data_IF_505746728722
#
_entry.id   IF_505746728722
#
_cell.length_a   1.000
_cell.length_b   1.000
_cell.length_c   1.000
_cell.angle_alpha   90.00
_cell.angle_beta   90.00
_cell.angle_gamma   90.00
#
_symmetry.space_group_name_H-M   'P 1'
#
loop_
_entity.id
_entity.type
_entity.pdbx_description
1 polymer ?
#
# COMPACT_ATOMS: atom_id res chain seq x y z
N UNK A 1 -5.00 -34.08 -34.95
CA UNK A 1 -3.96 -34.13 -33.83
C UNK A 1 -4.44 -34.07 -32.15
N UNK A 2 -4.18 -35.02 -31.78
CA UNK A 2 -4.18 -35.51 -30.40
C UNK A 2 -3.36 -34.84 -29.44
N UNK A 3 -3.29 -33.26 -28.48
CA UNK A 3 -2.46 -33.29 -27.72
C UNK A 3 -2.42 -34.02 -26.84
N UNK A 4 -1.49 -34.15 -25.96
CA UNK A 4 -1.44 -35.47 -25.07
C UNK A 4 -1.56 -34.43 -23.30
N UNK A 5 -2.49 -33.73 -23.30
CA UNK A 5 -2.74 -33.05 -22.32
C UNK A 5 -2.62 -33.63 -20.62
N UNK A 6 -3.27 -35.10 -20.66
CA UNK A 6 -3.53 -35.69 -19.27
C UNK A 6 -1.90 -36.19 -18.38
N UNK A 7 -0.99 -36.65 -19.53
CA UNK A 7 -0.01 -37.12 -19.39
C UNK A 7 0.84 -36.19 -18.52
N UNK A 8 0.74 -34.87 -18.86
CA UNK A 8 1.44 -33.47 -18.27
C UNK A 8 0.92 -32.87 -17.55
N UNK A 9 -0.33 -33.15 -16.98
CA UNK A 9 -0.75 -32.97 -16.10
C UNK A 9 -0.85 -33.96 -14.70
N UNK A 10 -1.14 -35.06 -14.90
CA UNK A 10 -0.40 -35.99 -14.36
C UNK A 10 0.92 -36.34 -14.14
N UNK A 11 1.98 -36.23 -14.77
CA UNK A 11 3.50 -36.06 -14.37
C UNK A 11 3.44 -34.57 -13.61
N UNK A 12 2.98 -33.40 -13.40
CA UNK A 12 2.99 -32.20 -12.74
C UNK A 12 2.51 -32.99 -11.68
N UNK A 13 1.33 -33.46 -11.17
CA UNK A 13 0.95 -33.94 -10.04
C UNK A 13 1.42 -34.68 -9.49
N UNK A 14 2.39 -35.97 -9.83
CA UNK A 14 3.15 -36.76 -9.41
C UNK A 14 4.46 -35.84 -8.81
N UNK A 15 4.68 -35.08 -9.77
CA UNK A 15 6.01 -34.23 -9.19
C UNK A 15 5.76 -33.74 -7.97
N UNK A 16 4.46 -33.35 -7.65
CA UNK A 16 3.98 -31.91 -6.95
C UNK A 16 3.89 -32.91 -5.57
N UNK A 17 3.21 -34.66 -5.76
CA UNK A 17 3.02 -35.18 -4.14
C UNK A 17 4.31 -35.74 -3.75
N UNK A 18 5.45 -35.36 -4.08
CA UNK A 18 6.85 -35.50 -3.64
C UNK A 18 7.49 -34.92 -3.12
N UNK A 19 6.62 -33.58 -3.41
CA UNK A 19 7.44 -32.50 -3.21
C UNK A 19 6.75 -32.30 -1.45
N UNK A 20 7.71 -31.94 -0.19
CA UNK A 20 7.65 -31.85 1.05
C UNK A 20 6.72 -30.63 1.42
N UNK A 21 5.93 -30.02 2.62
CA UNK A 21 5.31 -28.95 2.85
C UNK A 21 6.06 -28.10 2.44
N UNK A 22 7.44 -27.97 2.79
CA UNK A 22 8.24 -26.96 3.38
C UNK A 22 8.46 -26.40 2.06
N UNK A 23 8.78 -27.36 1.08
CA UNK A 23 9.21 -26.70 -0.37
C UNK A 23 7.75 -26.29 -1.50
N UNK A 24 6.70 -26.90 -0.80
CA UNK A 24 5.06 -26.79 -1.64
C UNK A 24 5.06 -25.04 -1.16
N UNK A 25 5.70 -24.62 0.04
CA UNK A 25 5.58 -23.05 0.20
C UNK A 25 6.98 -22.41 -0.01
N UNK A 26 7.42 -22.65 0.03
CA UNK A 26 8.79 -21.92 -1.06
C UNK A 26 8.15 -21.86 -2.69
N UNK A 27 7.28 -22.83 -3.10
CA UNK A 27 6.88 -22.36 -4.20
C UNK A 27 5.81 -21.13 -4.82
N UNK A 28 5.07 -21.06 -3.49
CA UNK A 28 4.41 -20.15 -3.33
C UNK A 28 4.31 -18.68 -2.99
N UNK A 29 5.99 -18.55 -2.95
CA UNK A 29 6.26 -17.10 -2.34
C UNK A 29 6.76 -16.56 -3.54
N UNK A 30 7.20 -16.77 -4.76
CA UNK A 30 7.12 -15.99 -6.21
C UNK A 30 6.10 -15.02 -6.59
N UNK A 31 4.98 -15.98 -6.97
CA UNK A 31 4.03 -15.20 -6.89
C UNK A 31 3.64 -14.17 -6.45
N UNK A 32 3.59 -14.17 -5.06
CA UNK A 32 2.99 -13.37 -3.95
C UNK A 32 4.04 -12.28 -4.16
N UNK A 33 5.49 -12.57 -4.60
CA UNK A 33 6.24 -11.14 -4.03
C UNK A 33 5.81 -10.46 -5.82
N UNK A 34 5.53 -11.07 -6.81
CA UNK A 34 5.12 -10.26 -7.78
C UNK A 34 3.66 -9.37 -7.39
N UNK A 35 2.97 -10.09 -7.33
CA UNK A 35 1.71 -9.22 -6.86
C UNK A 35 2.33 -8.38 -6.02
N UNK A 36 2.93 -8.05 -4.98
CA UNK A 36 3.50 -7.14 -3.98
C UNK A 36 4.62 -6.18 -5.02
N UNK A 37 4.97 -6.49 -5.51
CA UNK A 37 6.48 -6.05 -6.75
C UNK A 37 5.05 -5.15 -7.86
N UNK A 38 4.06 -5.83 -7.98
CA UNK A 38 2.95 -4.86 -9.06
C UNK A 38 2.68 -3.93 -8.13
N UNK A 39 2.12 -4.02 -7.07
CA UNK A 39 1.48 -3.08 -6.31
C UNK A 39 2.40 -1.51 -5.99
N UNK A 40 3.49 -1.67 -5.79
CA UNK A 40 4.99 -1.00 -5.76
C UNK A 40 4.87 0.13 -6.89
N UNK A 41 5.04 -0.60 -8.36
CA UNK A 41 5.36 0.02 -9.62
C UNK A 41 4.38 0.34 -10.06
N UNK A 42 3.34 -0.47 -10.27
CA UNK A 42 2.28 0.13 -11.02
C UNK A 42 1.37 0.82 -10.16
N UNK A 43 0.74 -0.01 -8.92
CA UNK A 43 0.10 0.15 -7.96
C UNK A 43 0.03 2.24 -7.63
N UNK A 44 0.64 1.93 -6.86
CA UNK A 44 1.47 3.59 -6.36
C UNK A 44 1.64 4.49 -7.59
N UNK A 45 2.58 3.81 -8.15
CA UNK A 45 2.85 4.92 -9.44
C UNK A 45 2.47 5.53 -10.25
N UNK A 46 0.92 4.66 -10.30
CA UNK A 46 -0.25 4.99 -11.44
C UNK A 46 -1.44 6.14 -10.30
N UNK A 47 -1.42 5.18 -9.04
CA UNK A 47 -2.45 5.84 -8.10
C UNK A 47 -2.22 7.60 -8.34
N UNK A 48 -0.82 7.73 -7.84
CA UNK A 48 -0.27 9.24 -8.07
C UNK A 48 -0.27 9.81 -8.71
N UNK A 49 -0.94 9.57 -9.97
CA UNK A 49 -0.99 10.58 -11.48
C UNK A 49 -2.24 11.59 -11.63
N UNK A 50 -3.48 11.09 -10.11
CA UNK A 50 -4.18 11.84 -10.70
C UNK A 50 -4.07 13.78 -10.87
N UNK A 51 -2.86 13.82 -9.95
CA UNK A 51 -2.64 15.16 -10.44
C UNK A 51 -2.08 15.88 -11.91
N UNK A 52 -3.07 16.64 -12.47
CA UNK A 52 -3.41 17.13 -13.66
C UNK A 52 -1.83 17.53 -14.42
N UNK A 53 -1.04 18.08 -13.79
CA UNK A 53 0.18 18.49 -14.55
C UNK A 53 1.69 17.53 -13.32
N UNK A 54 1.05 16.49 -12.67
CA UNK A 54 2.45 15.64 -12.43
C UNK A 54 2.43 14.63 -12.82
N UNK A 55 1.62 13.66 -13.62
CA UNK A 55 1.60 12.49 -14.13
C UNK A 55 3.13 12.24 -14.42
N UNK A 56 3.76 12.46 -15.35
CA UNK A 56 5.15 12.31 -15.18
C UNK A 56 6.16 11.93 -14.16
N UNK A 57 6.52 12.98 -13.48
CA UNK A 57 7.00 12.95 -11.93
C UNK A 57 6.30 12.15 -11.21
N UNK A 58 5.00 12.13 -11.05
CA UNK A 58 4.37 10.85 -10.50
C UNK A 58 5.03 9.31 -10.65
N UNK A 59 4.91 9.11 -11.76
CA UNK A 59 5.34 7.49 -12.26
C UNK A 59 6.87 7.63 -12.02
N UNK A 60 7.63 8.64 -12.28
CA UNK A 60 9.40 8.59 -13.13
C UNK A 60 9.85 8.56 -11.69
N UNK A 61 9.29 9.57 -10.43
CA UNK A 61 9.80 9.73 -9.29
C UNK A 61 9.34 8.61 -8.48
N UNK A 62 8.14 7.58 -8.55
CA UNK A 62 7.65 6.42 -7.62
C UNK A 62 8.95 5.15 -8.40
N UNK A 63 9.13 5.04 -9.24
CA UNK A 63 10.27 4.03 -10.29
C UNK A 63 11.32 4.64 -9.11
N UNK A 64 11.77 5.79 -9.61
CA UNK A 64 13.14 5.68 -8.61
C UNK A 64 13.53 5.58 -7.37
N UNK A 65 12.04 6.28 -6.65
CA UNK A 65 12.27 5.81 -4.95
C UNK A 65 11.94 4.51 -4.91
N UNK A 66 11.29 3.91 -5.93
CA UNK A 66 10.98 2.15 -5.42
C UNK A 66 12.50 1.87 -5.53
N UNK A 67 13.08 1.96 -6.91
CA UNK A 67 14.17 1.17 -6.72
C UNK A 67 15.38 1.45 -6.02
N UNK A 68 15.99 2.46 -5.74
CA UNK A 68 16.38 2.91 -4.90
C UNK A 68 16.26 2.37 -3.28
N UNK A 69 14.82 2.38 -2.83
CA UNK A 69 14.04 1.79 -1.42
C UNK A 69 14.33 -0.03 -1.68
N UNK A 70 14.15 -0.39 -2.40
CA UNK A 70 14.19 -1.87 -2.56
C UNK A 70 15.50 -2.21 -2.17
N UNK A 71 16.43 -1.61 -2.41
CA UNK A 71 18.67 -1.60 -2.19
C UNK A 71 18.39 -1.20 -0.82
N UNK A 72 17.85 -0.38 -0.51
CA UNK A 72 18.08 0.12 1.02
C UNK A 72 17.45 -0.44 1.76
N UNK A 73 15.76 -0.80 1.72
CA UNK A 73 15.60 -2.11 2.76
C UNK A 73 16.27 -3.57 2.70
N UNK A 74 16.92 -3.59 1.54
CA UNK A 74 17.05 -5.12 1.81
C UNK A 74 18.41 -5.03 2.85
N UNK A 75 19.42 -3.99 3.12
CA UNK A 75 20.51 -3.81 3.71
C UNK A 75 19.58 -3.43 5.10
N UNK A 76 18.67 -2.47 5.46
CA UNK A 76 18.53 -2.08 6.22
C UNK A 76 17.70 -3.16 7.39
N UNK A 77 17.16 -4.05 7.10
CA UNK A 77 16.48 -4.99 7.25
C UNK A 77 17.33 -6.16 7.71
N UNK A 78 18.39 -6.64 6.58
CA UNK A 78 19.11 -7.64 6.73
C UNK A 78 20.12 -7.67 7.79
N UNK A 79 20.14 -6.36 7.78
CA UNK A 79 21.75 -6.26 9.15
C UNK A 79 21.15 -6.88 10.93
N UNK A 80 19.58 -7.35 10.76
CA UNK A 80 19.10 -7.27 11.75
C UNK A 80 19.09 -9.27 12.09
N UNK A 81 19.36 -9.83 10.61
CA UNK A 81 19.32 -11.24 10.51
C UNK A 81 20.68 -11.80 9.82
N UNK A 82 22.19 -10.87 9.72
CA UNK A 82 23.35 -11.44 9.40
C UNK A 82 23.78 -12.51 9.84
N UNK A 83 23.96 -13.58 8.64
CA UNK A 83 24.58 -14.83 9.00
C UNK A 83 25.76 -14.45 8.44
N UNK A 84 26.75 -14.55 9.40
CA UNK A 84 28.49 -14.65 9.45
C UNK A 84 28.58 -13.64 8.87
N UNK A 85 28.13 -12.22 9.38
CA UNK A 85 28.31 -11.03 8.22
C UNK A 85 27.80 -10.70 7.04
N UNK A 86 26.92 -11.98 6.44
CA UNK A 86 26.23 -11.91 5.39
C UNK A 86 24.81 -11.70 4.81
N UNK A 87 24.57 -11.06 4.47
CA UNK A 87 22.70 -10.50 4.28
C UNK A 87 22.79 -11.53 3.13
N UNK A 88 21.59 -12.76 3.53
CA UNK A 88 21.24 -14.15 2.57
C UNK A 88 20.11 -13.28 1.71
N UNK A 89 20.33 -12.84 0.80
CA UNK A 89 18.53 -12.83 0.20
C UNK A 89 18.10 -13.66 -0.41
N UNK A 90 16.70 -13.80 0.12
CA UNK A 90 15.98 -14.98 -0.36
C UNK A 90 14.37 -13.71 -0.48
N UNK A 91 13.59 -14.29 -1.65
CA UNK A 91 11.65 -13.64 -1.88
C UNK A 91 11.65 -13.18 -0.89
N UNK A 92 12.05 -13.86 0.52
CA UNK A 92 10.65 -13.12 1.77
C UNK A 92 11.49 -11.84 2.10
N UNK A 93 12.97 -11.84 2.19
CA UNK A 93 13.12 -10.56 2.48
C UNK A 93 13.21 -9.50 1.17
N UNK A 94 13.11 -10.07 -0.13
CA UNK A 94 12.69 -9.21 -1.58
C UNK A 94 11.02 -8.29 -0.97
N UNK A 95 10.08 -9.38 -0.34
CA UNK A 95 8.82 -8.88 -0.24
C UNK A 95 8.81 -7.66 1.03
N UNK A 96 9.78 -8.28 1.82
CA UNK A 96 10.20 -7.04 3.36
C UNK A 96 10.97 -5.97 2.61
N UNK A 97 11.41 -5.98 2.01
CA UNK A 97 12.13 -4.48 0.88
C UNK A 97 10.70 -4.07 0.07
N UNK A 98 9.98 -4.79 -0.50
CA UNK A 98 9.21 -3.92 -0.97
C UNK A 98 7.93 -3.46 -0.17
N UNK A 99 7.86 -4.26 1.08
CA UNK A 99 7.01 -3.02 2.64
C UNK A 99 7.62 -2.22 2.57
N UNK A 100 9.03 -1.77 3.08
CA UNK A 100 9.37 -0.65 3.96
C UNK A 100 9.36 0.26 2.42
N UNK A 101 9.66 -0.16 1.10
CA UNK A 101 9.51 0.64 -0.24
C UNK A 101 7.69 1.35 -0.29
N UNK A 102 7.07 0.74 0.40
CA UNK A 102 5.47 0.70 0.01
C UNK A 102 5.11 2.13 1.16
N UNK A 103 5.82 1.84 2.21
CA UNK A 103 5.97 3.10 3.18
C UNK A 103 6.62 4.38 2.93
N UNK A 104 7.52 4.32 2.50
CA UNK A 104 8.26 5.53 1.47
C UNK A 104 7.21 6.23 0.67
N UNK A 105 6.50 4.98 -0.32
CA UNK A 105 5.36 5.64 -1.15
C UNK A 105 4.32 6.06 -0.87
N UNK A 106 3.75 5.82 0.41
CA UNK A 106 2.41 6.56 1.47
C UNK A 106 2.98 7.73 1.62
N UNK A 107 4.24 8.24 2.48
CA UNK A 107 4.85 8.85 2.91
C UNK A 107 5.13 10.26 1.68
N UNK A 108 5.44 9.80 0.23
CA UNK A 108 5.56 10.36 -0.91
C UNK A 108 4.23 10.88 -1.09
N UNK A 109 3.16 9.98 -1.17
CA UNK A 109 1.60 10.42 -1.04
C UNK A 109 1.29 12.05 -0.62
N UNK A 110 1.94 12.10 1.18
CA UNK A 110 1.76 13.01 1.70
C UNK A 110 2.44 14.69 1.31
N UNK A 111 3.38 14.22 0.54
CA UNK A 111 4.51 15.52 -0.25
C UNK A 111 4.50 15.66 -1.58
N UNK A 112 3.58 14.95 -2.34
CA UNK A 112 3.57 14.83 -3.95
C UNK A 112 3.45 16.17 -4.31
N UNK A 113 4.14 16.80 -5.26
CA UNK A 113 3.95 17.55 -6.12
C UNK A 113 4.85 18.64 -5.06
N UNK A 114 5.12 18.60 -3.56
CA UNK A 114 5.90 19.89 -3.17
C UNK A 114 7.40 19.16 -2.96
N UNK A 115 7.84 18.63 -3.29
CA UNK A 115 9.49 17.88 -3.09
C UNK A 115 10.24 17.96 -4.31
N UNK A 116 11.28 18.01 -3.95
CA UNK A 116 12.28 17.51 -5.15
C UNK A 116 12.80 16.24 -5.12
N UNK A 117 12.94 15.29 -6.33
CA UNK A 117 13.85 14.25 -6.34
C UNK A 117 14.82 13.74 -4.88
N UNK A 118 15.68 14.56 -5.31
CA UNK A 118 16.80 14.53 -3.90
C UNK A 118 16.42 14.75 -2.99
N UNK A 119 15.18 15.17 -2.63
CA UNK A 119 14.61 15.58 -0.76
C UNK A 119 14.08 14.26 -0.65
N UNK A 120 13.40 13.68 -1.91
CA UNK A 120 12.26 12.25 -1.60
C UNK A 120 13.78 11.51 -1.67
N UNK A 121 14.72 10.85 -2.08
CA UNK A 121 15.75 10.17 -1.76
C UNK A 121 16.51 10.18 -0.09
N UNK A 122 16.36 11.59 0.22
CA UNK A 122 17.17 12.21 1.15
C UNK A 122 15.75 11.35 2.31
N UNK A 123 14.56 11.23 1.89
CA UNK A 123 13.55 10.69 2.66
C UNK A 123 13.56 9.13 3.10
N UNK A 124 13.62 8.70 1.92
CA UNK A 124 13.91 7.31 1.68
C UNK A 124 14.84 6.39 2.28
N UNK A 125 16.12 7.59 2.20
CA UNK A 125 17.24 6.74 2.94
C UNK A 125 16.79 6.78 4.85
N UNK A 126 16.34 8.24 5.41
CA UNK A 126 15.84 8.35 6.42
C UNK A 126 14.37 6.92 7.36
N UNK A 127 13.75 7.20 6.51
CA UNK A 127 12.39 6.52 6.37
C UNK A 127 12.52 5.24 6.55
N UNK A 128 13.35 4.50 5.71
CA UNK A 128 13.49 3.32 5.64
C UNK A 128 14.26 2.71 6.94
N UNK A 129 15.15 3.41 7.35
CA UNK A 129 16.08 3.23 8.45
C UNK A 129 15.47 3.46 9.79
N UNK A 130 14.66 4.20 9.98
CA UNK A 130 13.49 4.26 10.96
C UNK A 130 12.67 3.35 10.96
N UNK A 131 12.00 3.06 9.63
CA UNK A 131 11.13 1.78 9.55
C UNK A 131 11.67 0.46 10.11
N UNK A 132 12.96 0.51 9.98
CA UNK A 132 13.60 -0.77 10.29
C UNK A 132 13.56 -1.09 11.43
N UNK A 133 14.04 -0.09 12.34
CA UNK A 133 14.25 0.13 13.77
C UNK A 133 12.20 -0.49 14.63
N UNK A 134 11.60 0.55 14.02
CA UNK A 134 10.57 0.19 14.19
C UNK A 134 9.91 -0.96 14.12
N UNK A 135 9.88 -1.82 12.42
CA UNK A 135 9.82 -3.08 12.19
C UNK A 135 10.41 -3.97 13.76
N UNK A 136 11.73 -4.00 13.88
CA UNK A 136 12.52 -4.76 15.10
C UNK A 136 11.78 -4.65 16.16
N UNK A 137 11.59 -3.34 16.72
CA UNK A 137 10.84 -3.12 17.72
C UNK A 137 9.73 -3.80 17.90
N UNK A 138 8.55 -3.05 17.06
CA UNK A 138 7.25 -3.58 16.65
C UNK A 138 7.06 -5.17 16.88
N UNK A 139 7.67 -5.85 15.96
CA UNK A 139 7.91 -7.55 15.44
C UNK A 139 8.51 -8.47 16.43
N UNK A 140 9.62 -7.72 17.10
CA UNK A 140 10.29 -8.75 17.18
C UNK A 140 10.21 -8.75 19.47
N UNK A 141 10.21 -7.14 19.45
CA UNK A 141 10.49 -7.06 21.15
C UNK A 141 9.36 -6.85 21.54
N UNK A 142 8.04 -5.83 21.31
CA UNK A 142 6.84 -6.42 21.51
C UNK A 142 6.31 -7.20 21.46
N UNK A 143 6.34 -8.56 20.25
CA UNK A 143 5.42 -9.00 19.90
C UNK A 143 3.99 -9.12 19.56
N UNK A 144 4.12 -7.60 19.05
CA UNK A 144 2.75 -7.06 18.29
C UNK A 144 2.37 -7.98 16.83
N UNK A 145 0.93 -8.43 17.09
CA UNK A 145 0.10 -9.13 16.19
C UNK A 145 -0.08 -7.84 14.64
N UNK A 146 0.44 -7.41 13.37
CA UNK A 146 0.45 -6.87 12.34
C UNK A 146 0.52 -7.43 11.24
N UNK A 147 0.11 -8.60 11.14
CA UNK A 147 0.09 -9.25 9.99
C UNK A 147 -0.48 -8.60 8.28
N UNK A 148 -1.24 -7.93 8.49
CA UNK A 148 -1.46 -7.00 7.41
C UNK A 148 -0.97 -5.65 7.22
N UNK A 149 0.22 -5.31 8.12
CA UNK A 149 1.28 -4.12 8.28
C UNK A 149 0.28 -2.97 8.33
N UNK A 150 -0.95 -2.86 9.13
CA UNK A 150 -1.69 -1.64 9.32
C UNK A 150 -1.22 -0.73 10.25
N UNK A 151 -0.48 -1.17 11.27
CA UNK A 151 0.73 -0.24 11.75
C UNK A 151 2.29 -0.29 11.69
N UNK A 152 3.09 -0.93 10.98
CA UNK A 152 4.41 -1.20 11.11
C UNK A 152 4.67 -0.23 9.47
N UNK A 153 3.75 -0.38 8.39
CA UNK A 153 3.70 0.18 7.34
C UNK A 153 2.67 1.40 6.81
N UNK A 154 1.39 1.11 6.78
CA UNK A 154 0.33 2.06 7.01
C UNK A 154 0.76 3.12 7.94
N UNK A 155 0.38 3.12 8.92
CA UNK A 155 0.31 3.92 9.77
C UNK A 155 1.51 4.89 10.26
N UNK A 156 2.71 4.12 10.27
CA UNK A 156 3.68 4.35 10.19
C UNK A 156 4.09 5.41 9.17
N UNK A 157 3.74 4.68 7.98
CA UNK A 157 4.18 5.61 6.83
C UNK A 157 3.20 7.02 6.61
N UNK A 158 1.60 6.93 6.95
CA UNK A 158 1.15 7.78 6.60
C UNK A 158 1.71 9.52 7.95
N UNK A 159 2.12 8.97 8.88
CA UNK A 159 2.19 9.60 10.03
C UNK A 159 3.83 10.21 10.02
N UNK A 160 4.16 9.33 9.31
CA UNK A 160 5.52 9.97 8.86
C UNK A 160 5.65 10.72 7.97
N UNK A 161 5.30 10.75 7.01
CA UNK A 161 4.90 11.69 5.75
C UNK A 161 4.10 12.88 5.96
N UNK A 162 3.25 12.84 6.85
CA UNK A 162 2.47 13.86 7.86
C UNK A 162 4.01 15.01 8.11
N UNK A 163 4.27 13.98 9.14
CA UNK A 163 5.56 14.95 9.89
C UNK A 163 6.08 15.63 8.62
N UNK A 164 6.96 14.84 7.64
CA UNK A 164 7.62 15.50 6.95
C UNK A 164 7.21 16.64 6.46
N UNK A 165 5.41 16.50 5.37
CA UNK A 165 4.76 17.52 5.14
C UNK A 165 4.67 18.63 5.81
N UNK A 166 4.54 18.43 6.89
CA UNK A 166 4.53 19.77 8.10
C UNK A 166 5.66 20.96 8.32
N UNK A 167 6.79 19.98 8.49
CA UNK A 167 8.32 20.04 8.51
C UNK A 167 8.57 21.45 7.30
N UNK A 168 8.41 20.52 6.15
CA UNK A 168 8.51 21.14 4.74
C UNK A 168 7.47 22.11 4.61
N UNK A 169 6.71 22.84 5.76
CA UNK A 169 5.34 23.71 5.15
C UNK A 169 6.16 25.20 5.04
N UNK A 170 5.23 25.68 3.96
CA UNK A 170 5.59 27.04 2.84
C UNK A 170 4.57 27.72 3.27
N UNK A 171 3.84 29.05 3.82
CA UNK A 171 3.16 29.88 3.68
C UNK A 171 2.92 29.93 2.54
N UNK A 172 3.74 30.43 1.28
CA UNK A 172 2.85 30.71 -0.03
C UNK A 172 2.49 29.28 -0.87
N UNK A 173 2.26 28.01 0.16
CA UNK A 173 1.40 27.17 -0.68
C UNK A 173 0.18 26.83 0.39
N UNK A 174 -0.25 27.76 1.26
CA UNK A 174 -1.32 28.01 1.60
C UNK A 174 -2.73 27.65 0.72
N UNK A 175 -2.85 28.72 0.00
CA UNK A 175 -3.80 28.73 -1.17
C UNK A 175 -4.22 27.79 -1.93
N UNK A 176 -2.97 26.73 -2.08
CA UNK A 176 -3.00 25.61 -3.10
C UNK A 176 -2.41 26.58 -4.56
N UNK A 177 -1.98 25.27 -5.20
CA UNK A 177 -1.70 25.98 -6.44
C UNK A 177 -3.22 25.19 -7.32
N UNK A 178 -2.91 25.77 -9.06
CA UNK A 178 -3.63 25.87 -9.49
C UNK A 178 -3.89 24.26 -10.21
N UNK A 179 -2.71 23.58 -10.09
CA UNK A 179 -2.50 22.58 -10.26
C UNK A 179 -2.63 21.35 -9.57
N UNK A 180 -3.42 21.81 -8.16
CA UNK A 180 -3.22 20.68 -7.25
C UNK A 180 -4.86 19.92 -7.55
N UNK A 181 -5.74 19.34 -8.72
CA UNK A 181 -6.35 19.18 -8.73
C UNK A 181 -6.42 17.94 -9.90
N UNK A 182 -7.34 17.44 -10.61
CA UNK A 182 -7.23 16.15 -11.90
C UNK A 182 -7.91 16.81 -13.09
N UNK A 183 -7.65 15.94 -13.92
CA UNK A 183 -8.41 16.19 -15.71
C UNK A 183 -9.19 14.92 -15.37
N UNK A 184 -9.85 14.51 -16.31
CA UNK A 184 -10.49 13.24 -16.80
C UNK A 184 -9.36 11.87 -16.84
N UNK A 185 -8.88 12.44 -18.06
CA UNK A 185 -7.23 11.17 -18.74
C UNK A 185 -6.66 10.98 -17.13
N UNK A 186 -6.19 12.33 -16.22
CA UNK A 186 -5.06 11.95 -15.22
C UNK A 186 -5.91 10.91 -13.96
N UNK A 187 -7.10 11.58 -14.24
CA UNK A 187 -8.44 10.02 -13.66
C UNK A 187 -8.60 8.84 -14.10
N UNK A 188 -8.47 8.64 -14.90
CA UNK A 188 -8.47 7.53 -15.52
C UNK A 188 -7.14 6.48 -15.52
N UNK A 189 -5.69 7.43 -15.49
CA UNK A 189 -4.29 6.59 -15.03
C UNK A 189 -4.62 6.20 -13.73
N UNK A 190 -5.04 7.23 -12.57
CA UNK A 190 -5.14 6.87 -11.30
C UNK A 190 -5.64 5.67 -10.68
N UNK A 191 -6.91 5.85 -11.35
CA UNK A 191 -7.80 4.17 -11.79
C UNK A 191 -6.92 2.73 -11.39
N UNK A 192 -6.11 2.99 -13.06
CA UNK A 192 -5.01 2.43 -13.13
C UNK A 192 -4.49 1.26 -12.02
N UNK A 193 -3.85 2.63 -11.03
CA UNK A 193 -3.23 2.23 -9.95
C UNK A 193 -4.02 1.83 -9.12
N UNK A 194 -5.36 2.47 -8.54
CA UNK A 194 -6.31 1.68 -7.74
C UNK A 194 -6.22 0.19 -7.74
N UNK A 195 -7.51 0.08 -9.79
CA UNK A 195 -7.31 -1.32 -9.82
C UNK A 195 -6.20 -2.68 -9.22
N UNK A 196 -5.45 -1.98 -9.10
CA UNK A 196 -3.80 -2.98 -9.10
C UNK A 196 -3.65 -3.47 -8.03
N UNK A 197 -3.91 -1.90 -6.99
CA UNK A 197 -3.45 -2.27 -5.46
C UNK A 197 -4.87 -2.98 -5.16
N UNK A 198 -5.97 -2.83 -5.55
CA UNK A 198 -6.95 -3.49 -5.67
C UNK A 198 -6.87 -5.10 -5.39
N UNK A 199 -6.56 -5.35 -6.59
CA UNK A 199 -6.95 -7.02 -6.90
C UNK A 199 -5.41 -7.53 -6.48
N UNK A 200 -4.28 -6.94 -5.92
CA UNK A 200 -3.28 -7.21 -5.40
C UNK A 200 -3.00 -7.31 -3.43
N UNK A 201 -3.99 -6.65 -3.34
CA UNK A 201 -3.86 -6.44 -1.96
C UNK A 201 -4.35 -7.76 -1.12
N UNK A 202 -5.01 -8.51 -1.40
CA UNK A 202 -5.04 -10.00 -0.33
C UNK A 202 -3.54 -11.07 -0.36
N UNK A 203 -2.75 -10.65 -1.50
CA UNK A 203 -1.39 -11.45 -1.67
C UNK A 203 -0.36 -10.16 -0.66
N UNK A 204 -0.45 -9.14 -0.63
CA UNK A 204 0.25 -8.08 -0.05
C UNK A 204 -0.08 -8.36 1.72
N UNK A 205 -1.69 -8.67 2.36
CA UNK A 205 -2.14 -8.73 3.45
C UNK A 205 -1.49 -10.43 3.80
N UNK A 206 -1.20 -11.35 3.13
CA UNK A 206 -1.00 -12.73 3.41
C UNK A 206 0.18 -13.03 3.05
N UNK A 207 1.30 -12.17 2.40
CA UNK A 207 2.70 -12.68 2.75
C UNK A 207 3.54 -13.01 2.94
N UNK A 208 3.61 -12.47 4.66
CA UNK A 208 3.65 -12.84 5.39
C UNK A 208 2.90 -13.49 7.02
N UNK A 209 1.94 -14.11 6.42
CA UNK A 209 1.22 -14.93 7.20
C UNK A 209 1.52 -16.40 7.73
N UNK A 210 1.36 -17.26 8.82
CA UNK A 210 1.57 -18.29 8.63
C UNK A 210 1.24 -18.80 7.80
N UNK A 211 1.94 -20.00 6.93
CA UNK A 211 0.99 -20.62 5.97
C UNK A 211 0.03 -21.60 5.75
N UNK A 212 -1.09 -21.73 5.10
CA UNK A 212 -1.86 -22.59 5.27
C UNK A 212 -2.83 -22.22 5.72
N UNK A 213 -3.96 -22.33 6.39
CA UNK A 213 -5.33 -21.57 6.86
C UNK A 213 -4.81 -20.42 7.20
N UNK A 214 -4.08 -19.95 8.24
CA UNK A 214 -4.15 -17.98 8.55
C UNK A 214 -3.52 -17.82 7.40
N UNK A 215 -2.80 -17.81 6.66
CA UNK A 215 -2.41 -16.94 5.35
C UNK A 215 -4.03 -17.29 4.38
N UNK A 216 -4.91 -18.35 4.26
CA UNK A 216 -6.24 -18.11 3.14
C UNK A 216 -6.83 -17.40 3.94
N UNK A 217 -7.16 -17.59 5.32
CA UNK A 217 -8.03 -16.63 6.06
C UNK A 217 -7.90 -14.88 6.13
N UNK A 218 -6.49 -14.59 5.78
CA UNK A 218 -5.76 -13.44 5.21
C UNK A 218 -6.04 -12.98 3.73
N UNK A 219 -6.18 -13.90 2.97
CA UNK A 219 -6.86 -13.75 1.61
C UNK A 219 -8.39 -13.34 1.53
N UNK A 220 -9.19 -14.04 2.10
CA UNK A 220 -10.47 -14.18 2.00
C UNK A 220 -11.20 -13.08 2.63
N UNK A 221 -10.25 -12.71 4.05
CA UNK A 221 -10.79 -12.02 4.56
C UNK A 221 -11.01 -10.12 3.53
N UNK A 222 -9.32 -10.39 3.31
CA UNK A 222 -8.96 -9.40 2.53
C UNK A 222 -10.18 -8.65 1.43
N UNK A 223 -10.24 -9.52 0.14
CA UNK A 223 -10.87 -10.10 -0.56
C UNK A 223 -12.57 -9.76 -0.18
N UNK A 224 -12.75 -9.95 0.92
CA UNK A 224 -14.83 -9.99 0.93
C UNK A 224 -14.32 -7.98 1.67
N UNK A 225 -13.13 -8.08 2.07
CA UNK A 225 -13.45 -6.25 2.83
C UNK A 225 -13.59 -5.38 1.98
N UNK A 226 -12.59 -5.37 0.74
CA UNK A 226 -12.14 -4.87 -0.63
C UNK A 226 -13.58 -4.83 -1.00
N UNK A 227 -14.40 -6.14 -1.56
CA UNK A 227 -15.64 -5.94 -2.04
C UNK A 227 -16.59 -4.73 -1.28
N UNK A 228 -16.77 -5.29 0.32
CA UNK A 228 -17.63 -4.76 0.75
C UNK A 228 -17.07 -3.01 0.60
N UNK A 229 -16.09 -2.18 0.76
CA UNK A 229 -15.82 -1.24 0.90
C UNK A 229 -16.01 -0.20 -0.15
N UNK A 230 -15.68 -1.36 -1.67
CA UNK A 230 -16.17 -0.49 -2.90
C UNK A 230 -17.74 -0.18 -2.95
N UNK A 231 -18.60 -1.30 -3.14
CA UNK A 231 -19.72 -0.79 -2.20
C UNK A 231 -20.31 0.39 -1.78
N UNK A 232 -19.69 -0.02 -0.37
CA UNK A 232 -20.01 1.49 0.67
C UNK A 232 -19.42 3.02 0.14
N UNK A 233 -18.15 2.97 -0.73
CA UNK A 233 -18.00 3.94 -1.05
C UNK A 233 -18.25 4.72 -2.33
N UNK A 234 -19.07 3.67 -3.14
CA UNK A 234 -20.01 4.31 -4.06
C UNK A 234 -21.34 4.66 -3.68
N UNK A 235 -21.77 4.16 -2.65
CA UNK A 235 -23.24 4.23 -1.58
C UNK A 235 -22.91 5.93 -1.47
N UNK A 236 -22.22 5.79 -0.62
CA UNK A 236 -21.76 7.14 0.63
C UNK A 236 -21.25 8.85 -0.61
N UNK A 237 -20.42 7.93 -1.84
CA UNK A 237 -20.11 9.21 -2.83
C UNK A 237 -21.45 9.83 -3.17
N UNK A 238 -22.35 8.75 -3.51
CA UNK A 238 -23.82 8.90 -3.65
C UNK A 238 -24.34 9.66 -3.23
N UNK A 239 -24.51 9.77 -2.38
CA UNK A 239 -25.17 10.46 -0.99
C UNK A 239 -24.73 11.46 -0.50
N UNK A 240 -23.73 11.71 -0.88
CA UNK A 240 -22.85 13.24 -0.04
C UNK A 240 -22.54 14.38 -1.25
N UNK A 241 -22.60 13.71 -2.31
CA UNK A 241 -22.79 14.97 -3.69
C UNK A 241 -23.91 15.29 -3.86
N UNK A 242 -23.91 16.55 -4.24
CA UNK A 242 -24.80 17.50 -4.67
C UNK A 242 -25.41 16.63 -6.16
N UNK A 243 -26.54 16.43 -6.12
CA UNK A 243 -27.30 15.75 -7.01
C UNK A 243 -27.05 14.04 -7.62
N UNK A 244 -25.86 13.37 -6.45
CA UNK A 244 -26.04 12.09 -6.40
C UNK A 244 -24.67 11.74 -7.36
N UNK A 245 -23.75 12.66 -7.53
CA UNK A 245 -23.10 12.83 -8.68
C UNK A 245 -22.15 11.58 -8.08
N UNK A 246 -20.87 11.17 -8.64
CA UNK A 246 -19.89 10.55 -8.08
C UNK A 246 -18.60 11.00 -8.10
N UNK A 247 -17.54 11.08 -6.93
CA UNK A 247 -16.56 11.92 -7.47
C UNK A 247 -15.26 10.77 -7.38
N UNK A 248 -14.44 11.13 -8.27
CA UNK A 248 -13.41 10.06 -8.76
C UNK A 248 -12.34 9.79 -8.10
N UNK A 249 -12.45 11.06 -7.13
CA UNK A 249 -10.87 10.85 -6.24
C UNK A 249 -11.23 10.15 -5.13
N UNK A 250 -12.39 10.71 -4.58
CA UNK A 250 -13.63 9.54 -3.34
C UNK A 250 -12.87 8.36 -4.02
N UNK A 251 -13.27 8.12 -4.59
CA UNK A 251 -13.64 6.13 -5.27
C UNK A 251 -11.98 5.54 -5.64
N UNK A 252 -11.29 6.61 -5.46
CA UNK A 252 -9.40 6.30 -5.86
C UNK A 252 -9.13 5.62 -4.38
N UNK A 253 -9.43 6.57 -3.38
CA UNK A 253 -8.80 6.76 -2.15
C UNK A 253 -9.64 6.39 -1.38
N UNK A 254 -10.95 6.45 -1.20
CA UNK A 254 -11.86 4.84 -0.20
C UNK A 254 -11.56 3.90 -0.72
N UNK A 255 -11.80 3.34 -1.64
CA UNK A 255 -11.62 2.16 -1.84
C UNK A 255 -10.33 1.17 -1.32
N UNK A 256 -9.83 1.86 -0.94
CA UNK A 256 -8.24 1.38 -0.62
C UNK A 256 -7.89 2.14 0.81
N UNK A 257 -8.23 3.07 1.18
CA UNK A 257 -7.92 4.15 2.99
C UNK A 257 -9.11 3.25 3.89
N UNK A 258 -9.63 2.18 3.31
CA UNK A 258 -10.80 1.34 4.81
C UNK A 258 -9.96 0.80 5.34
N UNK A 259 -8.54 -0.16 4.18
CA UNK A 259 -8.06 -1.55 4.97
C UNK A 259 -7.30 -1.64 5.89
N UNK A 260 -7.11 -0.17 6.07
CA UNK A 260 -5.78 0.29 8.18
C UNK A 260 -6.38 -0.21 8.67
N UNK A 261 -8.08 -0.57 9.09
CA UNK A 261 -8.50 -0.59 10.06
C UNK A 261 -9.36 -1.69 10.18
N UNK A 262 -9.58 -2.60 9.65
CA UNK A 262 -10.23 -4.07 8.92
C UNK A 262 -9.17 -5.10 9.69
N UNK A 263 -7.84 -5.06 9.25
CA UNK A 263 -6.45 -5.80 9.76
C UNK A 263 -6.49 -5.96 11.41
N UNK A 264 -7.06 -5.30 12.34
CA UNK A 264 -6.91 -5.02 13.46
C UNK A 264 -8.26 -5.73 13.95
N UNK A 265 -9.35 -6.52 13.34
CA UNK A 265 -10.49 -6.92 13.53
C UNK A 265 -11.24 -8.47 12.72
N UNK A 266 -10.24 -9.28 11.93
CA UNK A 266 -10.96 -10.05 11.52
C UNK A 266 -11.00 -11.41 12.38
N UNK A 267 -11.53 -11.16 13.41
CA UNK A 267 -11.97 -12.05 14.09
C UNK A 267 -13.98 -12.21 14.00
N UNK A 268 -14.47 -10.96 13.91
CA UNK A 268 -16.13 -11.00 14.27
C UNK A 268 -16.98 -10.67 13.47
N UNK A 269 -17.06 -9.74 12.48
CA UNK A 269 -18.33 -9.32 11.24
C UNK A 269 -17.24 -8.25 10.48
N UNK A 270 -18.16 -8.65 9.37
CA UNK A 270 -17.82 -7.99 7.72
C UNK A 270 -18.84 -6.50 8.40
N UNK A 271 -18.33 -5.80 8.50
CA UNK A 271 -18.26 -4.15 8.98
C UNK A 271 -18.75 -3.22 8.34
N UNK A 272 -19.77 -2.64 7.69
CA UNK A 272 -20.53 -1.86 6.70
C UNK A 272 -20.30 -0.17 7.61
N UNK A 273 -20.38 -0.40 9.16
CA UNK A 273 -20.30 0.85 9.98
C UNK A 273 -19.02 2.05 10.07
N UNK A 274 -17.85 1.18 9.64
CA UNK A 274 -16.35 1.71 9.85
C UNK A 274 -16.18 2.84 8.56
N UNK A 275 -16.99 2.23 7.21
CA UNK A 275 -16.98 3.24 6.59
C UNK A 275 -17.82 4.34 6.80
N UNK A 276 -19.14 4.46 7.02
CA UNK A 276 -19.58 5.73 7.89
C UNK A 276 -18.58 7.00 8.37
N UNK A 277 -18.48 6.18 9.26
CA UNK A 277 -17.15 6.85 10.35
C UNK A 277 -16.51 7.48 9.41
N UNK A 278 -15.64 7.25 8.59
CA UNK A 278 -14.56 8.05 8.23
C UNK A 278 -14.88 9.10 7.03
N UNK A 279 -16.18 8.70 6.37
CA UNK A 279 -16.94 9.52 5.03
C UNK A 279 -17.44 10.80 6.07
N UNK A 280 -18.28 10.47 7.26
CA UNK A 280 -17.86 11.54 8.31
C UNK A 280 -17.09 12.46 8.26
N UNK A 281 -15.92 11.77 8.87
CA UNK A 281 -14.87 12.92 8.92
C UNK A 281 -14.49 13.64 7.44
N UNK A 282 -14.49 12.64 6.13
CA UNK A 282 -14.38 13.66 4.89
C UNK A 282 -15.08 14.37 4.69
N UNK A 283 -16.58 14.52 5.32
CA UNK A 283 -17.69 15.06 4.35
C UNK A 283 -17.89 16.35 5.07
N UNK A 284 -17.76 16.43 6.74
CA UNK A 284 -18.62 17.01 7.64
C UNK A 284 -16.97 17.89 8.16
N UNK A 285 -15.84 17.42 8.63
CA UNK A 285 -14.87 17.97 9.03
C UNK A 285 -13.85 18.65 8.04
N UNK A 286 -13.82 18.43 6.81
CA UNK A 286 -13.13 18.76 6.30
C UNK A 286 -13.25 20.59 6.03
N UNK A 287 -14.53 21.14 5.88
CA UNK A 287 -14.98 22.26 5.93
C UNK A 287 -14.46 23.77 7.03
N UNK A 288 -14.34 23.12 8.00
CA UNK A 288 -14.13 24.01 9.21
C UNK A 288 -12.71 23.24 10.43
N UNK A 289 -11.78 22.98 9.75
CA UNK A 289 -10.78 22.89 10.23
C UNK A 289 -9.99 24.34 10.54
N UNK A 290 -9.16 24.28 11.84
CA UNK A 290 -8.66 25.52 11.72
C UNK A 290 -7.69 26.05 10.75
N UNK A 291 -7.34 27.43 10.59
CA UNK A 291 -5.94 27.58 9.63
C UNK A 291 -4.54 26.87 9.52
N UNK A 292 -4.56 26.30 10.99
CA UNK A 292 -2.85 26.36 11.24
C UNK A 292 -3.12 24.49 10.93
N UNK A 293 -3.94 24.00 10.40
CA UNK A 293 -4.53 22.59 10.59
C UNK A 293 -4.57 22.15 9.18
N UNK A 294 -4.84 22.91 7.97
CA UNK A 294 -5.03 22.32 6.69
C UNK A 294 -3.57 21.70 5.95
N UNK A 295 -2.87 21.78 6.72
CA UNK A 295 -2.34 20.22 5.86
C UNK A 295 -2.54 19.17 6.03
N UNK A 296 -3.74 18.81 7.05
CA UNK A 296 -4.51 17.41 6.92
C UNK A 296 -5.32 17.58 4.80
N UNK A 297 -5.04 18.57 4.21
CA UNK A 297 -5.50 18.42 2.64
C UNK A 297 -4.88 17.18 2.06
N UNK A 298 -3.93 17.40 2.00
CA UNK A 298 -2.95 16.15 0.93
C UNK A 298 -3.45 14.47 1.84
N UNK A 299 -4.22 14.60 2.97
CA UNK A 299 -4.48 13.59 3.05
C UNK A 299 -6.08 12.98 2.70
N UNK A 300 -7.05 13.52 2.44
CA UNK A 300 -8.37 13.67 1.95
C UNK A 300 -8.34 13.45 0.84
#
# INVERSE_FOLDING_TARGET
>A
ENFPSDGVLKFRRAQLSCLTTAELISLLKPPVFQDVHVMIFIGFGFLMTFLKKYGFSSVGINLLLAAFGLQWGLLMQGVWHMDHGKIKVDVFKMINADFSTATVLISFGAVLGKTSPVQLLIMTILEITIFSINEHLVANILSANDVGASMIIHAFGAYFGLAVARVLYRPGLRNGHENDGSVYHSDLFAMIGTVFLWMFWPSFNSAIAEPGFVQLTAVINTYLSLAACVLSAYAISSLVEHKGKLDMVRLQCCCLKKMLKIIFQTAKTVKLFLCICHLHRYTFKTPHWPVELQWERALT
#
